data_IF_005230099247
#
_entry.id   IF_005230099247
#
_cell.length_a   1.000
_cell.length_b   1.000
_cell.length_c   1.000
_cell.angle_alpha   90.00
_cell.angle_beta   90.00
_cell.angle_gamma   90.00
#
_symmetry.space_group_name_H-M   'P 1'
#
loop_
_entity.id
_entity.type
_entity.pdbx_description
1 polymer ?
#
# COMPACT_ATOMS: atom_id res chain seq x y z
N UNK A 1 59.58 7.98 -58.84
CA UNK A 1 58.81 6.64 -59.02
C UNK A 1 58.27 7.04 -57.24
N UNK A 2 57.20 6.88 -57.08
CA UNK A 2 56.44 7.47 -55.92
C UNK A 2 56.22 6.38 -54.67
N UNK A 3 56.68 7.06 -53.30
CA UNK A 3 56.26 6.79 -52.18
C UNK A 3 55.96 5.31 -51.60
N UNK A 4 56.20 4.57 -50.90
CA UNK A 4 55.87 3.91 -49.90
C UNK A 4 56.08 4.29 -48.55
N UNK A 5 56.18 5.50 -47.53
CA UNK A 5 56.10 5.33 -46.13
C UNK A 5 55.13 4.15 -45.84
N UNK A 6 55.25 3.32 -45.34
CA UNK A 6 54.20 2.13 -44.66
C UNK A 6 54.48 2.74 -43.08
N UNK A 7 53.69 3.86 -42.83
CA UNK A 7 53.80 4.55 -41.19
C UNK A 7 53.34 3.08 -40.47
N UNK A 8 53.63 2.06 -39.73
CA UNK A 8 53.17 0.87 -38.83
C UNK A 8 52.91 2.21 -37.65
N UNK A 9 51.49 2.44 -37.89
CA UNK A 9 50.71 2.78 -36.36
C UNK A 9 50.94 1.72 -35.33
N UNK A 10 51.60 1.98 -34.22
CA UNK A 10 51.15 1.30 -33.00
C UNK A 10 50.13 0.76 -32.51
N UNK A 11 50.20 -0.29 -32.08
CA UNK A 11 48.46 -1.16 -31.84
C UNK A 11 48.61 -1.07 -30.48
N UNK A 12 48.82 0.53 -29.87
CA UNK A 12 48.69 0.23 -28.47
C UNK A 12 47.06 0.47 -28.13
N UNK A 13 46.10 0.50 -28.93
CA UNK A 13 44.89 0.66 -28.93
C UNK A 13 44.42 -0.86 -28.32
N UNK A 14 44.95 -2.14 -28.88
CA UNK A 14 45.20 -3.59 -28.15
C UNK A 14 44.98 -3.86 -26.92
N UNK A 15 46.10 -3.70 -26.36
CA UNK A 15 45.99 -3.37 -24.88
C UNK A 15 44.89 -3.16 -24.12
N UNK A 16 44.72 -1.67 -24.69
CA UNK A 16 43.81 -0.16 -23.71
C UNK A 16 41.90 -1.10 -24.29
N UNK A 17 42.08 -1.51 -25.24
CA UNK A 17 40.75 -2.68 -25.80
C UNK A 17 40.06 -3.64 -24.92
N UNK A 18 41.67 -4.38 -24.68
CA UNK A 18 41.73 -5.97 -23.92
C UNK A 18 41.45 -5.47 -21.99
N UNK A 19 42.02 -4.79 -22.10
CA UNK A 19 41.56 -3.79 -20.60
C UNK A 19 40.46 -3.54 -20.32
N UNK A 20 39.57 -2.50 -21.11
CA UNK A 20 38.43 -1.90 -21.03
C UNK A 20 37.14 -3.47 -21.34
N UNK A 21 37.52 -4.51 -22.23
CA UNK A 21 36.33 -5.67 -22.04
C UNK A 21 36.16 -6.25 -20.85
N UNK A 22 37.45 -6.70 -20.59
CA UNK A 22 37.88 -7.15 -19.00
C UNK A 22 37.11 -6.70 -18.30
N UNK A 23 37.46 -5.41 -17.91
CA UNK A 23 36.59 -4.52 -16.87
C UNK A 23 35.23 -4.38 -17.23
N UNK A 24 34.32 -4.34 -18.34
CA UNK A 24 32.89 -5.03 -18.89
C UNK A 24 32.55 -5.97 -18.32
N UNK A 25 33.30 -7.03 -18.62
CA UNK A 25 32.48 -8.26 -18.09
C UNK A 25 32.78 -8.52 -17.30
N UNK A 26 33.56 -8.19 -16.20
CA UNK A 26 33.69 -7.83 -14.54
C UNK A 26 32.03 -7.53 -14.18
N UNK A 27 32.17 -6.36 -14.87
CA UNK A 27 30.77 -5.03 -14.33
C UNK A 27 29.65 -6.11 -14.23
N UNK A 28 29.76 -6.46 -15.63
CA UNK A 28 28.46 -7.34 -15.95
C UNK A 28 28.23 -8.78 -15.38
N UNK A 29 28.80 -9.24 -14.85
CA UNK A 29 28.71 -10.35 -14.40
C UNK A 29 28.50 -10.12 -12.65
N UNK A 30 29.38 -8.87 -11.88
CA UNK A 30 28.82 -8.36 -11.09
C UNK A 30 27.28 -7.94 -10.60
N UNK A 31 26.72 -7.48 -11.98
CA UNK A 31 25.55 -6.88 -12.28
C UNK A 31 24.58 -8.00 -11.96
N UNK A 32 24.78 -9.64 -12.77
CA UNK A 32 24.19 -10.28 -12.97
C UNK A 32 24.46 -11.13 -11.44
N UNK A 33 25.43 -10.93 -10.59
CA UNK A 33 24.85 -12.11 -9.03
C UNK A 33 24.13 -11.24 -8.21
N UNK A 34 24.60 -9.33 -8.03
CA UNK A 34 23.47 -8.69 -7.68
C UNK A 34 22.27 -9.12 -7.53
N UNK A 35 21.79 -9.22 -9.18
CA UNK A 35 20.12 -9.29 -9.95
C UNK A 35 19.58 -10.56 -9.29
N UNK A 36 20.75 -12.12 -8.88
CA UNK A 36 20.44 -13.28 -8.31
C UNK A 36 19.72 -12.79 -6.86
N UNK A 37 20.38 -11.92 -6.20
CA UNK A 37 20.16 -12.01 -4.72
C UNK A 37 18.98 -11.09 -4.83
N UNK A 38 18.54 -9.94 -5.34
CA UNK A 38 17.64 -9.61 -5.63
C UNK A 38 16.09 -9.94 -5.71
N UNK A 39 16.45 -11.09 -6.74
CA UNK A 39 15.36 -12.09 -6.92
C UNK A 39 15.16 -13.04 -6.73
N UNK A 40 16.28 -13.30 -5.25
CA UNK A 40 15.85 -14.19 -4.11
C UNK A 40 14.95 -13.74 -2.80
N UNK A 41 15.69 -12.41 -2.68
CA UNK A 41 14.96 -11.62 -1.54
C UNK A 41 13.78 -11.45 -2.13
N UNK A 42 13.22 -10.96 -3.33
CA UNK A 42 12.04 -10.51 -3.61
C UNK A 42 10.88 -11.81 -3.21
N UNK A 43 11.75 -13.37 -3.90
CA UNK A 43 10.63 -14.83 -3.93
C UNK A 43 10.76 -14.78 -2.26
N UNK A 44 11.72 -14.98 -1.86
CA UNK A 44 11.73 -15.24 -0.11
C UNK A 44 10.76 -14.11 0.66
N UNK A 45 10.76 -12.70 0.50
CA UNK A 45 9.44 -11.58 0.89
C UNK A 45 8.36 -12.30 0.33
N UNK A 46 7.79 -12.50 -0.67
CA UNK A 46 6.43 -12.62 -1.16
C UNK A 46 5.97 -14.25 -0.61
N UNK A 47 7.10 -15.05 -0.48
CA UNK A 47 6.94 -16.25 0.68
C UNK A 47 6.40 -16.20 1.81
N UNK A 48 7.27 -15.11 2.78
CA UNK A 48 7.08 -14.57 4.07
C UNK A 48 5.70 -13.77 4.16
N UNK A 49 5.09 -12.87 2.77
CA UNK A 49 4.02 -12.38 2.95
C UNK A 49 3.33 -13.40 2.59
N UNK A 50 2.57 -14.15 2.24
CA UNK A 50 1.86 -15.01 1.90
C UNK A 50 1.49 -15.92 2.95
N UNK A 51 2.80 -16.41 3.28
CA UNK A 51 2.85 -17.66 4.96
C UNK A 51 2.45 -16.56 5.73
N UNK A 52 2.82 -15.72 6.26
CA UNK A 52 2.04 -14.46 7.23
C UNK A 52 0.51 -14.32 7.06
N UNK A 53 0.17 -13.90 6.29
CA UNK A 53 -1.42 -13.76 5.55
C UNK A 53 -1.67 -14.89 5.80
N UNK A 54 -1.50 -16.24 5.17
CA UNK A 54 -2.20 -17.32 5.40
C UNK A 54 -2.36 -17.74 6.91
N UNK A 55 -1.20 -17.72 7.75
CA UNK A 55 -1.14 -17.69 9.09
C UNK A 55 -2.12 -16.71 9.99
N UNK A 56 -1.97 -15.42 9.48
CA UNK A 56 -3.68 -14.36 10.19
C UNK A 56 -5.08 -15.00 9.77
N UNK A 57 -5.38 -15.34 8.72
CA UNK A 57 -6.34 -15.53 8.33
C UNK A 57 -6.90 -17.01 9.16
N UNK A 58 -5.89 -18.01 9.56
CA UNK A 58 -6.15 -19.24 10.57
C UNK A 58 -6.78 -18.82 11.94
N UNK A 59 -6.33 -17.14 12.48
CA UNK A 59 -6.85 -17.15 13.23
C UNK A 59 -8.53 -16.97 13.48
N UNK A 60 -9.05 -17.04 14.72
CA UNK A 60 -10.34 -16.60 14.53
C UNK A 60 -10.43 -15.90 15.58
N UNK A 61 -11.68 -15.80 15.94
CA UNK A 61 -12.40 -15.38 16.96
C UNK A 61 -13.22 -15.53 18.31
N UNK A 62 -12.93 -16.96 18.04
CA UNK A 62 -13.52 -18.48 19.08
C UNK A 62 -12.35 -18.32 20.68
N UNK A 63 -12.76 -17.75 21.31
CA UNK A 63 -11.65 -18.04 22.92
C UNK A 63 -11.73 -19.26 23.16
N UNK A 64 -12.81 -20.10 23.23
CA UNK A 64 -12.96 -21.55 23.52
C UNK A 64 -11.99 -22.69 22.59
N UNK A 65 -11.47 -22.38 21.45
CA UNK A 65 -10.88 -22.86 20.65
C UNK A 65 -9.25 -22.43 20.84
N UNK A 66 -8.82 -21.24 21.67
CA UNK A 66 -7.33 -20.73 21.66
C UNK A 66 -7.48 -20.07 20.90
N UNK A 67 -8.54 -19.46 19.85
CA UNK A 67 -8.31 -18.74 18.25
C UNK A 67 -7.97 -19.42 17.38
N UNK A 68 -7.69 -20.60 17.84
CA UNK A 68 -7.36 -21.58 16.64
C UNK A 68 -5.90 -21.57 16.23
N UNK A 69 -4.97 -20.93 17.71
CA UNK A 69 -3.33 -21.15 17.17
C UNK A 69 -2.66 -22.10 17.27
N UNK A 70 -2.93 -23.38 17.36
CA UNK A 70 -2.04 -24.58 16.89
C UNK A 70 -2.41 -25.43 15.11
N UNK A 71 -3.41 -24.48 14.61
CA UNK A 71 -3.89 -24.27 13.37
C UNK A 71 -3.12 -23.59 12.39
N UNK A 72 -2.27 -22.29 13.28
CA UNK A 72 -1.39 -21.36 12.49
C UNK A 72 0.29 -22.24 11.72
N UNK A 73 0.66 -23.01 12.13
CA UNK A 73 1.75 -23.36 11.75
C UNK A 73 1.62 -24.49 10.82
N UNK A 74 0.65 -25.38 11.19
CA UNK A 74 1.22 -26.34 9.62
C UNK A 74 -0.49 -25.62 8.24
N UNK A 75 -0.73 -24.00 8.58
CA UNK A 75 -1.19 -23.72 7.06
C UNK A 75 -0.09 -22.99 6.73
N UNK A 76 0.50 -21.83 7.36
CA UNK A 76 2.21 -21.46 7.17
C UNK A 76 2.98 -22.22 6.20
N UNK A 77 3.37 -23.70 6.98
CA UNK A 77 4.41 -24.62 5.92
C UNK A 77 3.49 -24.99 4.93
N UNK A 78 2.29 -24.79 5.05
CA UNK A 78 1.52 -25.67 3.91
C UNK A 78 1.27 -24.33 2.49
N UNK A 79 1.77 -23.11 2.94
CA UNK A 79 2.05 -22.16 1.32
C UNK A 79 3.63 -22.29 1.69
N UNK A 80 4.01 -21.85 2.49
CA UNK A 80 6.13 -22.06 1.92
C UNK A 80 5.96 -23.53 1.15
N UNK A 81 5.28 -24.55 1.52
CA UNK A 81 5.88 -25.79 0.84
C UNK A 81 5.60 -25.52 -1.02
N UNK A 82 4.74 -24.50 -1.02
CA UNK A 82 4.42 -24.68 -2.60
C UNK A 82 5.44 -23.40 -2.94
N UNK A 83 5.83 -22.54 -2.35
CA UNK A 83 6.50 -21.31 -2.61
C UNK A 83 8.32 -21.34 -2.80
N UNK A 84 8.61 -21.17 -4.02
CA UNK A 84 10.38 -21.29 -4.47
C UNK A 84 10.71 -20.06 -4.35
N UNK A 85 12.27 -20.21 -3.70
CA UNK A 85 13.16 -19.30 -4.01
C UNK A 85 14.26 -19.89 -4.47
N UNK A 86 13.99 -18.78 -5.85
CA UNK A 86 15.58 -19.33 -7.23
C UNK A 86 15.21 -20.99 -7.48
N UNK A 87 14.02 -20.91 -7.64
CA UNK A 87 13.87 -22.53 -8.33
C UNK A 87 13.73 -23.58 -6.77
N UNK A 88 14.47 -23.29 -5.53
CA UNK A 88 14.49 -24.42 -4.93
C UNK A 88 13.06 -24.05 -4.07
N UNK A 89 12.92 -25.19 -3.25
CA UNK A 89 11.93 -25.37 -2.11
C UNK A 89 12.08 -24.96 -0.81
N UNK A 90 11.16 -24.21 -0.17
CA UNK A 90 11.77 -23.65 1.29
C UNK A 90 11.00 -24.70 2.19
N UNK A 91 12.47 -25.62 2.96
CA UNK A 91 12.44 -26.07 3.81
C UNK A 91 11.85 -25.97 5.55
N UNK A 92 11.38 -26.75 5.93
CA UNK A 92 10.30 -26.90 7.08
C UNK A 92 11.37 -25.85 8.27
N UNK A 93 12.70 -26.22 8.21
CA UNK A 93 13.58 -25.55 9.20
C UNK A 93 14.01 -23.64 8.58
N UNK A 94 13.80 -24.13 7.27
CA UNK A 94 14.20 -22.27 7.03
C UNK A 94 13.17 -21.64 7.05
N UNK A 95 11.42 -22.06 7.97
CA UNK A 95 10.31 -21.07 8.10
C UNK A 95 10.26 -21.35 9.73
N UNK A 96 10.21 -19.73 9.96
CA UNK A 96 9.88 -19.52 11.84
C UNK A 96 8.91 -18.75 11.95
N UNK A 97 8.13 -19.03 12.43
CA UNK A 97 6.32 -18.31 12.78
C UNK A 97 6.55 -18.33 14.05
N UNK A 98 5.80 -16.59 14.48
CA UNK A 98 6.01 -16.43 15.87
C UNK A 98 4.11 -15.77 15.99
N UNK A 99 3.23 -16.22 16.66
CA UNK A 99 1.95 -15.98 16.64
C UNK A 99 2.00 -14.57 17.76
N UNK A 100 1.14 -13.68 18.17
CA UNK A 100 1.17 -12.52 18.42
C UNK A 100 -0.17 -12.08 18.33
N UNK A 101 -0.13 -10.86 19.25
CA UNK A 101 -1.56 -10.17 19.31
C UNK A 101 -0.97 -8.60 18.87
N UNK A 102 -2.38 -8.13 18.49
CA UNK A 102 -2.24 -6.41 17.96
C UNK A 102 -2.68 -5.76 18.66
N UNK A 103 -2.49 -5.15 19.73
CA UNK A 103 -2.94 -3.64 20.39
C UNK A 103 -2.37 -2.48 20.42
N UNK A 104 -2.76 -1.26 20.99
CA UNK A 104 -3.26 -0.21 21.09
C UNK A 104 -1.75 0.15 22.04
N UNK A 105 -0.93 0.88 21.84
CA UNK A 105 0.08 1.58 23.13
C UNK A 105 -0.13 2.83 23.51
N UNK A 106 -0.82 3.00 24.49
CA UNK A 106 -1.14 4.41 24.65
C UNK A 106 -0.14 5.32 25.06
N UNK A 107 0.96 4.73 25.20
CA UNK A 107 2.42 5.86 25.02
C UNK A 107 2.89 5.94 23.65
N UNK A 108 2.64 5.47 22.88
CA UNK A 108 3.28 5.82 21.13
C UNK A 108 2.02 6.34 20.39
N UNK A 109 0.29 6.03 20.41
CA UNK A 109 -0.33 6.50 19.93
C UNK A 109 -0.93 5.68 18.94
N UNK A 110 -0.18 4.55 18.63
CA UNK A 110 0.03 3.56 17.81
C UNK A 110 0.12 2.31 17.69
N UNK A 111 -0.81 1.60 17.07
CA UNK A 111 -1.19 -0.18 17.19
C UNK A 111 0.15 -1.09 16.93
N UNK A 112 0.62 -1.86 17.64
CA UNK A 112 1.82 -2.61 18.05
C UNK A 112 1.57 -4.00 17.96
N UNK A 113 2.60 -4.73 17.05
CA UNK A 113 2.32 -6.23 17.27
C UNK A 113 3.52 -6.50 18.60
N UNK A 114 2.74 -7.67 19.36
CA UNK A 114 3.27 -8.34 20.60
C UNK A 114 3.09 -9.66 20.17
N UNK A 115 4.82 -10.01 20.38
CA UNK A 115 5.03 -11.45 20.16
C UNK A 115 5.71 -12.34 21.35
N UNK A 116 4.30 -12.48 22.54
CA UNK A 116 5.10 -13.57 23.41
C UNK A 116 5.85 -14.82 23.26
N UNK A 117 6.65 -15.12 24.80
CA UNK A 117 6.96 -16.52 24.40
C UNK A 117 6.00 -17.37 25.17
N UNK A 118 5.79 -18.27 24.22
CA UNK A 118 4.80 -19.77 23.77
C UNK A 118 3.11 -18.61 23.96
N UNK A 119 2.38 -19.76 24.77
CA UNK A 119 1.01 -19.33 24.82
C UNK A 119 0.54 -18.03 25.94
N UNK A 120 1.59 -17.37 25.88
CA UNK A 120 1.48 -16.07 27.20
C UNK A 120 0.41 -14.70 26.19
N UNK A 121 -0.17 -14.68 26.22
CA UNK A 121 -0.85 -13.31 26.06
C UNK A 121 -2.16 -13.38 26.95
N UNK A 122 -2.68 -11.52 27.60
CA UNK A 122 -3.84 -11.48 28.49
C UNK A 122 -4.64 -12.01 28.23
N UNK A 123 -5.61 -12.42 29.23
CA UNK A 123 -6.94 -12.94 29.32
C UNK A 123 -8.14 -12.58 28.03
N UNK A 124 -8.00 -11.05 27.90
CA UNK A 124 -8.80 -9.68 27.44
C UNK A 124 -8.14 -9.71 26.16
N UNK A 125 -7.14 -10.27 25.68
CA UNK A 125 -7.04 -10.51 24.10
C UNK A 125 -6.84 -11.68 23.29
N UNK A 126 -7.05 -11.48 21.82
CA UNK A 126 -7.34 -12.78 20.85
C UNK A 126 -6.10 -12.59 20.36
N UNK A 127 -5.23 -13.62 19.72
CA UNK A 127 -4.60 -13.63 18.87
C UNK A 127 -4.81 -13.39 17.43
N UNK A 128 -4.12 -12.28 17.38
CA UNK A 128 -4.55 -11.59 15.78
C UNK A 128 -3.28 -11.63 15.25
N UNK A 129 -2.30 -11.37 15.39
CA UNK A 129 -1.04 -11.05 14.82
C UNK A 129 -0.07 -12.87 14.22
N UNK A 130 0.28 -12.88 13.27
CA UNK A 130 1.20 -13.72 12.72
C UNK A 130 2.55 -12.75 11.91
N UNK A 131 3.30 -13.46 12.46
CA UNK A 131 4.94 -12.79 11.78
C UNK A 131 5.38 -14.31 11.43
N UNK A 132 6.04 -14.30 9.85
CA UNK A 132 6.40 -15.88 9.38
C UNK A 132 8.03 -15.26 8.77
N UNK A 133 9.05 -15.49 9.35
CA UNK A 133 10.67 -15.47 8.84
C UNK A 133 10.98 -16.84 7.82
N UNK A 134 11.19 -16.35 6.63
CA UNK A 134 11.92 -17.15 5.61
C UNK A 134 12.83 -17.16 5.52
N UNK A 135 14.13 -18.07 5.68
CA UNK A 135 14.96 -17.96 5.19
C UNK A 135 15.87 -19.29 4.29
N UNK A 136 16.34 -18.69 3.17
CA UNK A 136 16.93 -19.39 2.10
C UNK A 136 17.86 -19.44 2.38
N UNK A 137 18.41 -20.67 2.67
CA UNK A 137 19.98 -20.75 2.80
C UNK A 137 20.62 -21.65 1.49
N UNK A 138 22.08 -21.31 1.34
CA UNK A 138 22.71 -22.26 0.60
C UNK A 138 22.40 -21.57 -0.74
N UNK A 139 21.87 -20.95 -0.95
CA UNK A 139 21.33 -19.66 -2.57
C UNK A 139 22.78 -20.24 -3.57
N UNK A 140 22.91 -20.83 -4.89
CA UNK A 140 24.12 -21.00 -5.64
C UNK A 140 24.44 -19.11 -6.25
N UNK A 141 25.61 -18.86 -5.98
CA UNK A 141 25.95 -17.81 -6.80
C UNK A 141 26.73 -17.96 -7.82
N UNK A 142 26.38 -17.61 -9.07
CA UNK A 142 26.70 -17.50 -10.12
C UNK A 142 28.63 -17.25 -10.54
N UNK A 143 28.57 -15.71 -10.38
CA UNK A 143 29.95 -15.50 -11.24
C UNK A 143 31.10 -15.44 -9.72
N UNK A 144 30.12 -15.19 -8.40
CA UNK A 144 31.42 -14.71 -7.19
C UNK A 144 31.98 -15.84 -7.08
N UNK A 145 31.79 -17.05 -7.19
CA UNK A 145 32.62 -18.15 -7.26
C UNK A 145 33.94 -17.96 -8.07
N UNK A 146 34.46 -17.12 -8.60
CA UNK A 146 35.50 -16.87 -8.94
C UNK A 146 36.27 -16.25 -7.98
N UNK A 147 35.36 -15.39 -6.89
CA UNK A 147 36.10 -15.18 -5.91
C UNK A 147 36.23 -15.83 -4.05
N UNK A 148 35.78 -17.24 -4.68
CA UNK A 148 35.58 -18.60 -3.57
C UNK A 148 34.55 -18.02 -2.73
N UNK A 149 33.45 -17.14 -3.17
CA UNK A 149 32.03 -16.81 -2.40
C UNK A 149 31.23 -17.85 -3.48
N UNK A 150 30.95 -19.17 -2.98
CA UNK A 150 30.22 -20.53 -3.93
C UNK A 150 28.83 -20.02 -3.35
N UNK A 151 27.74 -19.46 -2.31
CA UNK A 151 26.83 -19.33 -2.06
C UNK A 151 26.60 -18.15 -1.36
N UNK A 152 25.17 -17.95 -0.82
CA UNK A 152 24.83 -16.68 -0.27
C UNK A 152 23.65 -16.87 0.26
N UNK A 153 22.88 -16.41 1.48
CA UNK A 153 21.77 -16.76 2.64
C UNK A 153 20.93 -15.47 2.35
N UNK A 154 19.39 -15.68 2.25
CA UNK A 154 18.92 -14.54 2.26
C UNK A 154 17.49 -15.02 3.18
N UNK A 155 17.25 -14.16 4.29
CA UNK A 155 16.47 -13.46 5.21
C UNK A 155 15.38 -12.47 4.62
N UNK A 156 13.58 -13.23 4.89
CA UNK A 156 13.08 -12.18 4.75
C UNK A 156 11.78 -12.28 5.91
N UNK A 157 11.32 -11.45 6.00
CA UNK A 157 10.03 -11.14 6.92
C UNK A 157 8.70 -10.50 6.82
N UNK A 158 7.75 -10.89 7.63
CA UNK A 158 6.79 -10.49 7.26
C UNK A 158 5.74 -10.61 8.21
N UNK A 159 4.71 -9.73 8.49
CA UNK A 159 3.78 -9.52 10.03
C UNK A 159 2.50 -9.41 8.67
N UNK A 160 1.64 -9.91 9.61
CA UNK A 160 -0.58 -9.89 9.08
C UNK A 160 -0.95 -10.15 10.63
N UNK A 161 -2.04 -8.90 10.16
CA UNK A 161 -2.82 -8.75 11.70
C UNK A 161 -4.39 -9.66 10.89
N UNK A 162 -5.12 -10.04 11.62
CA UNK A 162 -6.51 -10.34 11.61
C UNK A 162 -6.73 -9.89 12.70
N UNK A 163 -7.65 -8.77 12.60
CA UNK A 163 -9.25 -8.90 13.13
C UNK A 163 -10.20 -8.69 12.67
N UNK A 164 -11.30 -9.64 12.89
CA UNK A 164 -12.57 -9.60 12.82
C UNK A 164 -13.00 -8.38 13.14
N UNK A 165 -14.12 -7.88 12.28
CA UNK A 165 -14.76 -6.60 12.52
C UNK A 165 -15.95 -6.58 12.63
N UNK A 166 -17.25 -6.14 13.30
CA UNK A 166 -18.56 -6.71 12.96
C UNK A 166 -18.71 -5.61 12.06
N UNK A 167 -19.60 -5.44 11.39
CA UNK A 167 -20.33 -4.79 10.14
C UNK A 167 -22.04 -4.88 10.52
N UNK A 168 -22.06 -4.00 10.76
CA UNK A 168 -24.14 -3.58 10.50
C UNK A 168 -23.89 -3.01 9.09
N UNK A 169 -24.84 -3.35 8.34
CA UNK A 169 -25.15 -2.97 7.48
C UNK A 169 -27.11 -2.62 7.24
N UNK A 170 -27.67 -1.34 7.97
CA UNK A 170 -29.00 -1.57 7.78
C UNK A 170 -29.34 -0.57 6.17
N UNK A 171 -30.46 -1.37 5.49
CA UNK A 171 -30.50 -0.90 4.34
C UNK A 171 -32.35 -0.63 4.34
N UNK A 172 -32.58 0.70 4.23
CA UNK A 172 -34.04 0.92 4.11
C UNK A 172 -34.48 0.97 2.78
N UNK A 173 -35.56 -0.23 2.27
CA UNK A 173 -36.30 -0.33 0.91
C UNK A 173 -37.29 0.43 1.46
N UNK A 174 -38.33 0.83 2.30
CA UNK A 174 -39.22 1.44 2.56
C UNK A 174 -39.35 2.87 1.65
N UNK A 175 -38.40 3.60 1.53
CA UNK A 175 -38.23 4.78 0.95
C UNK A 175 -38.15 5.80 2.02
N UNK A 176 -38.62 5.24 3.36
CA UNK A 176 -39.09 6.41 4.30
C UNK A 176 -37.47 7.60 4.80
N UNK A 177 -36.17 6.76 4.56
CA UNK A 177 -35.38 7.23 4.69
C UNK A 177 -34.38 7.93 3.77
N UNK A 178 -35.23 7.60 2.22
CA UNK A 178 -34.62 7.64 0.91
C UNK A 178 -34.00 9.26 0.15
N UNK A 179 -34.45 9.83 0.95
CA UNK A 179 -34.66 11.20 0.93
C UNK A 179 -33.16 12.11 1.66
N UNK A 180 -32.92 11.48 2.22
CA UNK A 180 -31.24 11.75 3.04
C UNK A 180 -30.33 11.21 2.31
N UNK A 181 -30.53 10.33 1.96
CA UNK A 181 -29.31 9.52 1.00
C UNK A 181 -29.13 9.78 -0.41
N UNK A 182 -30.12 10.92 -0.67
CA UNK A 182 -29.63 11.49 -2.08
C UNK A 182 -28.75 12.33 -2.47
N UNK A 183 -27.48 12.09 -3.08
CA UNK A 183 -26.69 13.10 -3.37
C UNK A 183 -27.21 14.36 -4.16
N UNK A 184 -27.83 14.93 -5.04
CA UNK A 184 -28.53 15.64 -5.57
C UNK A 184 -29.62 16.04 -5.91
N UNK A 185 -30.05 17.30 -6.42
CA UNK A 185 -31.16 17.94 -6.14
C UNK A 185 -31.20 18.31 -7.56
N UNK A 186 -32.79 18.87 -8.32
CA UNK A 186 -33.76 17.85 -8.04
C UNK A 186 -34.05 16.65 -8.12
N UNK A 187 -34.92 16.14 -7.53
CA UNK A 187 -35.18 14.37 -7.52
C UNK A 187 -35.71 13.73 -8.74
N UNK A 188 -36.24 14.67 -9.38
CA UNK A 188 -37.62 14.38 -10.38
C UNK A 188 -36.85 14.86 -11.78
N UNK A 189 -35.96 15.91 -11.78
CA UNK A 189 -35.27 16.43 -12.90
C UNK A 189 -33.75 16.47 -13.16
N UNK A 190 -33.62 17.41 -14.31
CA UNK A 190 -32.03 17.08 -14.03
C UNK A 190 -31.38 18.08 -13.11
N UNK A 191 -30.35 17.05 -12.47
CA UNK A 191 -29.57 17.60 -11.10
C UNK A 191 -28.91 18.78 -11.38
N UNK A 192 -28.92 19.98 -10.80
CA UNK A 192 -28.69 21.22 -10.53
C UNK A 192 -27.50 21.80 -9.52
N UNK A 193 -27.73 20.60 -8.13
CA UNK A 193 -26.50 20.53 -7.65
C UNK A 193 -26.64 19.18 -6.64
N UNK A 194 -25.53 19.22 -5.51
CA UNK A 194 -25.67 18.52 -4.32
C UNK A 194 -26.13 19.04 -3.36
N UNK A 195 -26.13 17.73 -2.51
CA UNK A 195 -27.08 17.72 -1.21
C UNK A 195 -26.10 18.22 0.22
N UNK A 196 -24.97 18.25 -0.60
CA UNK A 196 -23.95 18.29 0.40
C UNK A 196 -24.00 19.60 1.26
N UNK A 197 -24.56 19.70 2.78
CA UNK A 197 -24.40 21.74 3.16
C UNK A 197 -22.60 21.88 3.31
N UNK A 198 -21.80 20.65 3.38
CA UNK A 198 -20.62 20.78 4.28
C UNK A 198 -19.69 21.70 3.15
N UNK A 199 -19.24 22.57 3.38
CA UNK A 199 -18.22 23.45 2.58
C UNK A 199 -17.05 22.77 2.34
N UNK A 200 -16.23 21.36 2.75
CA UNK A 200 -15.50 20.82 2.31
C UNK A 200 -15.58 20.00 1.30
N UNK A 201 -15.92 20.63 -0.13
CA UNK A 201 -16.17 19.91 -0.92
C UNK A 201 -15.23 19.74 -2.30
N UNK A 202 -15.00 18.79 -3.03
CA UNK A 202 -14.19 18.73 -4.23
C UNK A 202 -13.43 19.96 -4.91
N UNK A 203 -12.23 20.22 -4.98
CA UNK A 203 -12.08 21.46 -5.73
C UNK A 203 -10.85 21.43 -6.59
N UNK A 204 -10.77 20.10 -7.04
CA UNK A 204 -9.71 19.72 -8.16
C UNK A 204 -10.54 19.52 -9.75
N UNK A 205 -10.26 20.39 -10.38
CA UNK A 205 -10.41 19.92 -11.70
C UNK A 205 -11.94 20.58 -12.53
N UNK A 206 -12.36 19.36 -12.76
CA UNK A 206 -13.71 19.89 -13.11
C UNK A 206 -14.68 20.52 -12.11
N UNK A 207 -14.42 20.09 -11.07
CA UNK A 207 -15.17 20.75 -9.62
C UNK A 207 -14.01 21.71 -9.29
N UNK A 208 -12.94 22.49 -9.71
CA UNK A 208 -12.16 23.76 -9.40
C UNK A 208 -13.16 24.67 -10.14
N UNK A 209 -14.00 24.19 -10.92
CA UNK A 209 -14.86 25.37 -11.99
C UNK A 209 -15.87 25.96 -10.89
N UNK A 210 -15.64 27.10 -10.99
CA UNK A 210 -16.41 27.85 -10.02
C UNK A 210 -18.50 27.89 -10.05
N UNK A 211 -19.11 27.39 -11.60
CA UNK A 211 -19.78 27.09 -11.72
C UNK A 211 -20.25 26.11 -10.88
N UNK A 212 -19.36 24.75 -11.04
CA UNK A 212 -19.46 23.53 -10.23
C UNK A 212 -19.47 23.95 -8.57
N UNK A 213 -18.08 24.52 -7.87
CA UNK A 213 -18.21 24.96 -6.63
C UNK A 213 -19.83 25.44 -6.22
N UNK A 214 -19.96 26.25 -6.93
CA UNK A 214 -21.61 27.06 -6.27
C UNK A 214 -22.86 25.73 -6.12
N UNK A 215 -22.99 25.18 -7.02
CA UNK A 215 -23.70 23.79 -6.78
C UNK A 215 -23.33 22.94 -6.01
N UNK A 216 -22.24 22.71 -5.80
CA UNK A 216 -21.59 21.69 -5.06
C UNK A 216 -21.76 21.61 -3.49
N UNK A 217 -22.19 22.86 -3.06
CA UNK A 217 -22.75 23.10 -1.64
C UNK A 217 -24.15 23.23 -1.77
N UNK A 218 -25.23 22.46 -1.34
CA UNK A 218 -26.43 22.58 -1.13
C UNK A 218 -26.66 23.15 0.53
N UNK A 219 -26.92 24.00 0.95
CA UNK A 219 -27.98 24.56 2.27
C UNK A 219 -28.73 25.41 2.21
N UNK A 220 -29.75 24.59 1.42
CA UNK A 220 -31.09 24.85 1.67
C UNK A 220 -31.71 23.82 1.46
N UNK A 221 -32.51 23.41 1.86
CA UNK A 221 -33.54 22.09 2.20
C UNK A 221 -34.64 22.19 1.01
N UNK A 222 -34.73 21.13 0.18
CA UNK A 222 -35.40 21.32 -1.40
C UNK A 222 -36.46 20.34 -1.55
N UNK A 223 -38.05 21.01 -1.68
CA UNK A 223 -39.28 20.32 -1.76
C UNK A 223 -39.31 18.91 -2.38
N UNK A 224 -39.42 17.48 -2.54
CA UNK A 224 -39.74 16.92 -3.62
C UNK A 224 -41.42 16.01 -3.09
N UNK A 225 -42.14 16.98 -4.25
CA UNK A 225 -43.66 16.51 -3.90
C UNK A 225 -44.22 16.88 -2.44
N UNK A 226 -44.79 15.92 -1.35
CA UNK A 226 -44.87 16.52 -0.52
C UNK A 226 -44.24 16.37 0.61
N UNK A 227 -42.85 16.30 0.34
CA UNK A 227 -41.66 16.06 1.45
C UNK A 227 -40.95 17.35 1.23
N UNK A 228 -40.21 17.30 2.18
CA UNK A 228 -38.59 18.10 2.30
C UNK A 228 -37.16 17.40 2.37
N UNK A 229 -36.17 17.62 1.23
CA UNK A 229 -34.92 16.88 1.39
C UNK A 229 -34.09 17.90 2.07
N UNK A 230 -33.82 17.60 3.55
CA UNK A 230 -32.93 18.33 3.83
C UNK A 230 -31.07 18.05 3.42
N UNK A 231 -30.41 18.80 3.08
CA UNK A 231 -28.66 18.63 2.94
C UNK A 231 -28.44 17.17 4.23
N UNK A 232 -27.45 16.20 3.76
CA UNK A 232 -27.65 15.12 4.41
C UNK A 232 -25.79 15.01 4.32
N UNK A 233 -25.13 15.03 3.66
CA UNK A 233 -23.35 14.73 3.59
C UNK A 233 -22.68 15.42 4.24
N UNK A 234 -22.72 15.11 5.86
CA UNK A 234 -21.90 15.71 7.02
C UNK A 234 -20.39 15.26 6.85
N UNK A 235 -19.21 16.20 7.17
CA UNK A 235 -18.02 15.78 7.55
C UNK A 235 -17.76 15.97 8.86
N UNK A 236 -17.94 15.27 10.00
CA UNK A 236 -17.72 15.54 10.98
C UNK A 236 -16.65 15.39 11.69
N UNK A 237 -15.71 15.62 12.92
CA UNK A 237 -14.33 15.30 13.58
C UNK A 237 -15.10 14.86 15.19
N UNK A 238 -14.93 13.30 15.25
CA UNK A 238 -15.16 12.68 16.30
C UNK A 238 -14.50 12.72 17.16
N UNK A 239 -14.40 12.20 18.28
CA UNK A 239 -12.95 11.81 19.99
C UNK A 239 -12.41 10.63 19.14
N UNK A 240 -12.89 9.93 17.75
CA UNK A 240 -11.89 8.91 17.65
C UNK A 240 -10.94 9.45 16.20
N UNK A 241 -10.85 10.82 15.85
CA UNK A 241 -10.34 11.69 15.13
C UNK A 241 -10.50 12.15 14.18
N UNK A 242 -10.22 13.31 13.51
CA UNK A 242 -10.45 13.91 12.11
C UNK A 242 -11.29 12.78 11.15
N UNK A 243 -12.11 13.07 9.92
CA UNK A 243 -12.41 12.92 9.34
C UNK A 243 -11.55 12.71 7.88
N UNK A 244 -11.70 11.58 7.38
CA UNK A 244 -10.34 10.77 6.59
C UNK A 244 -10.73 12.41 5.20
N UNK A 245 -11.32 12.86 5.26
CA UNK A 245 -11.53 14.05 3.98
C UNK A 245 -10.49 15.03 3.85
N UNK A 246 -10.07 14.71 5.52
CA UNK A 246 -8.88 16.31 5.50
C UNK A 246 -7.10 15.49 5.58
N UNK A 247 -7.37 13.67 4.99
CA UNK A 247 -5.94 13.67 4.53
C UNK A 247 -5.93 13.15 2.89
N UNK A 248 -6.49 13.77 2.20
CA UNK A 248 -6.78 13.76 0.51
C UNK A 248 -5.97 15.24 0.15
N UNK A 249 -5.07 15.02 -0.01
CA UNK A 249 -3.91 16.05 -0.86
C UNK A 249 -3.87 15.87 -1.96
N UNK A 250 -4.10 17.33 -2.47
CA UNK A 250 -3.84 17.20 -4.10
C UNK A 250 -2.57 18.46 -4.11
N UNK A 251 -1.31 18.05 -5.04
CA UNK A 251 -0.24 18.53 -5.40
C UNK A 251 -0.67 19.81 -6.17
N UNK A 252 -0.03 20.86 -5.62
CA UNK A 252 -0.08 22.15 -6.06
C UNK A 252 0.76 22.28 -7.30
N UNK A 253 0.87 22.05 -8.09
CA UNK A 253 1.85 21.73 -9.20
C UNK A 253 2.84 23.36 -9.99
N UNK A 254 2.31 24.05 -8.98
CA UNK A 254 2.81 25.72 -9.07
C UNK A 254 3.32 25.73 -8.13
N UNK A 255 3.15 25.31 -6.89
CA UNK A 255 4.32 25.78 -6.07
C UNK A 255 4.70 24.93 -5.41
N UNK A 256 4.76 23.19 -5.92
CA UNK A 256 4.97 21.80 -5.44
C UNK A 256 4.67 21.69 -4.13
N UNK A 257 3.73 22.12 -3.67
CA UNK A 257 2.59 22.06 -2.41
C UNK A 257 1.64 21.56 -1.99
N UNK A 258 1.42 20.48 -1.14
CA UNK A 258 0.26 19.44 -1.51
C UNK A 258 -0.75 20.49 -0.45
N UNK A 259 -1.72 20.79 -1.02
CA UNK A 259 -2.84 21.66 -0.54
C UNK A 259 -4.01 20.15 -0.28
N UNK A 260 -5.31 20.59 0.69
CA UNK A 260 -5.99 19.38 1.08
C UNK A 260 -6.92 19.87 -0.44
N UNK A 261 -7.51 18.80 -0.86
CA UNK A 261 -8.31 18.14 -2.05
C UNK A 261 -9.67 18.76 -2.01
N UNK A 262 -9.82 18.95 -0.68
CA UNK A 262 -11.69 19.62 -0.11
C UNK A 262 -11.69 19.98 0.58
N UNK A 263 -10.52 21.06 0.70
CA UNK A 263 -10.71 22.14 2.01
C UNK A 263 -11.08 23.77 1.07
N UNK A 264 -11.90 24.66 1.84
CA UNK A 264 -11.84 25.78 1.26
C UNK A 264 -11.11 26.67 2.72
N UNK A 265 -10.36 27.59 2.71
CA UNK A 265 -9.45 28.69 3.43
C UNK A 265 -10.77 29.45 3.35
N UNK A 266 -10.75 30.41 4.47
CA UNK A 266 -12.17 31.27 4.69
C UNK A 266 -11.88 32.59 3.77
N UNK A 267 -10.98 32.75 3.28
CA UNK A 267 -10.78 34.07 1.92
C UNK A 267 -11.07 34.12 0.64
N UNK A 268 -11.94 34.44 0.22
CA UNK A 268 -11.78 34.29 -1.24
C UNK A 268 -11.02 33.92 -2.22
N UNK A 269 -10.90 32.92 -2.88
CA UNK A 269 -10.11 32.11 -3.98
C UNK A 269 -11.04 32.93 -4.95
N UNK A 270 -10.66 33.76 -6.25
CA UNK A 270 -11.18 34.10 -7.34
C UNK A 270 -10.22 33.89 -8.30
N UNK A 271 -11.20 32.78 -8.73
CA UNK A 271 -10.98 31.81 -10.00
C UNK A 271 -10.88 32.68 -11.12
N UNK A 272 -11.59 33.73 -11.66
CA UNK A 272 -11.71 33.98 -12.35
C UNK A 272 -10.22 35.06 -13.01
N UNK A 273 -9.41 35.07 -12.26
CA UNK A 273 -8.13 35.54 -13.06
C UNK A 273 -7.33 34.17 -13.51
N UNK A 274 -7.38 33.05 -13.12
CA UNK A 274 -6.65 32.16 -13.91
C UNK A 274 -6.77 30.89 -14.46
N UNK A 275 -7.12 30.53 -15.46
CA UNK A 275 -7.46 29.66 -16.26
C UNK A 275 -7.21 28.51 -16.82
N UNK A 276 -6.59 27.03 -16.01
CA UNK A 276 -6.33 25.88 -16.90
C UNK A 276 -5.91 25.27 -15.70
N UNK A 277 -5.70 23.87 -15.91
CA UNK A 277 -6.36 23.05 -16.68
C UNK A 277 -5.88 21.10 -16.02
N UNK A 278 -6.84 20.57 -15.73
CA UNK A 278 -7.12 19.40 -15.12
C UNK A 278 -6.17 18.22 -15.43
N UNK A 279 -5.55 17.51 -14.32
CA UNK A 279 -5.37 16.20 -14.76
C UNK A 279 -4.83 14.89 -13.55
N UNK A 280 -4.89 13.95 -13.43
CA UNK A 280 -5.85 12.89 -12.75
C UNK A 280 -3.98 11.75 -12.56
N UNK A 281 -3.76 11.52 -11.22
CA UNK A 281 -2.98 11.26 -9.99
C UNK A 281 -2.29 9.73 -10.36
N UNK A 282 -0.67 10.23 -9.27
CA UNK A 282 -0.38 8.70 -9.10
C UNK A 282 -0.76 8.19 -7.91
#
# INVERSE_FOLDING_TARGET
MKTDFSCKRPGTIIPLLAISLVALIGMTALAVDIGIIALAKNNAQLTADAAAFAGARTLNGLASEEHNYDGVQPSVLGITRKSKVLGKEVADPEVATRIGYYNYDNNKGTFTPVFPKGKNKPASDAWSTVEATVKSQNNNSFFAKIFNFNAFDVEAKATAVHKPRDISIVLDFSGSMRFNSLNGYPFYDNILGSMNPDRRIPKFGHWSQPSMQAVMQGTVAQPVGSDIQAPANLTVTTDDGPPIVLDFSTLDERTGVYKNAFHQEDATYDWRLRADKFAVPA
#
